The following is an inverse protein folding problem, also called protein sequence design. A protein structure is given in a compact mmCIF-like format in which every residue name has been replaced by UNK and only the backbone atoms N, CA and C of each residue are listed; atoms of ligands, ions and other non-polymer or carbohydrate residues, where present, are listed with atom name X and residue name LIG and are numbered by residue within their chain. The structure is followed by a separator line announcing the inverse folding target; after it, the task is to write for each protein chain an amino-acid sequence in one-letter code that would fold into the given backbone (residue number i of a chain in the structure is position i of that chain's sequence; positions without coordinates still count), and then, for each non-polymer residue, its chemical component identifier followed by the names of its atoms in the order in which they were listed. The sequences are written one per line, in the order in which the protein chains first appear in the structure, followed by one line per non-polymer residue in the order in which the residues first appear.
data_IF_858093307033
#
_entry.id   IF_858093307033
#
_cell.length_a   1.000
_cell.length_b   1.000
_cell.length_c   1.000
_cell.angle_alpha   90.00
_cell.angle_beta   90.00
_cell.angle_gamma   90.00
#
_symmetry.space_group_name_H-M   'P 1'
#
loop_
_entity.id
_entity.type
_entity.pdbx_description
1 polymer ?
#
# COMPACT_ATOMS: atom_id res chain seq x y z
N UNK A 1 27.34 -12.31 12.62
CA UNK A 1 26.01 -12.18 13.01
C UNK A 1 25.62 -12.04 11.49
N UNK A 2 24.13 -12.82 11.33
CA UNK A 2 23.63 -12.42 10.08
C UNK A 2 22.03 -11.61 10.54
N UNK A 3 22.52 -10.20 9.72
CA UNK A 3 21.88 -8.88 10.17
C UNK A 3 20.41 -9.26 9.56
N UNK A 4 20.78 -10.21 8.31
CA UNK A 4 19.47 -10.15 7.24
C UNK A 4 19.28 -11.67 6.78
N UNK A 5 17.97 -12.21 6.94
CA UNK A 5 17.12 -13.97 6.66
C UNK A 5 17.19 -14.27 5.24
N UNK A 6 18.06 -14.26 4.70
CA UNK A 6 17.77 -13.66 2.55
C UNK A 6 18.87 -14.81 2.29
N UNK A 7 18.02 -15.40 0.52
CA UNK A 7 19.66 -16.09 0.47
C UNK A 7 19.88 -15.13 -0.58
N UNK A 8 19.47 -14.31 -0.90
CA UNK A 8 19.93 -13.42 -1.65
C UNK A 8 19.37 -11.86 -1.83
N UNK A 9 19.98 -11.12 -2.20
CA UNK A 9 19.32 -9.61 -2.51
C UNK A 9 17.98 -9.37 -3.66
N UNK A 10 18.59 -10.08 -4.84
CA UNK A 10 17.91 -10.26 -6.29
C UNK A 10 16.69 -11.13 -5.51
N UNK A 11 16.75 -12.19 -4.92
CA UNK A 11 15.98 -13.07 -4.81
C UNK A 11 14.94 -12.94 -3.57
N UNK A 12 15.15 -11.96 -2.38
CA UNK A 12 14.47 -11.87 -1.35
C UNK A 12 12.83 -11.57 -1.58
N UNK A 13 13.04 -10.78 -2.40
CA UNK A 13 10.90 -10.57 -2.89
C UNK A 13 10.58 -11.78 -3.33
N UNK A 14 11.26 -12.31 -3.98
CA UNK A 14 10.69 -13.80 -4.99
C UNK A 14 10.57 -14.81 -3.70
N UNK A 15 11.47 -14.63 -2.80
CA UNK A 15 11.16 -16.06 -1.95
C UNK A 15 10.20 -15.44 -0.89
N UNK A 16 10.02 -13.94 -0.61
CA UNK A 16 8.45 -13.93 0.24
C UNK A 16 7.74 -14.75 -0.61
N UNK A 17 7.50 -13.92 -2.22
CA UNK A 17 5.85 -14.32 -2.41
C UNK A 17 5.89 -16.12 -2.87
N UNK A 18 6.88 -16.63 -2.88
CA UNK A 18 6.36 -18.15 -2.98
C UNK A 18 6.38 -18.60 -1.46
N UNK A 19 6.82 -18.03 -0.06
CA UNK A 19 6.28 -18.06 1.34
C UNK A 19 5.43 -18.05 1.74
N UNK A 20 4.68 -17.11 1.08
CA UNK A 20 3.33 -16.66 1.10
C UNK A 20 2.68 -17.35 0.62
N UNK A 21 2.76 -18.10 -0.74
CA UNK A 21 1.86 -18.63 -1.73
C UNK A 21 1.83 -20.25 -0.81
N UNK A 22 3.09 -21.03 -0.38
CA UNK A 22 2.25 -21.71 -0.01
C UNK A 22 2.04 -21.74 1.62
N UNK A 23 2.23 -20.60 2.14
CA UNK A 23 1.76 -20.54 3.80
C UNK A 23 0.48 -20.49 3.68
N UNK A 24 -0.52 -19.62 2.49
CA UNK A 24 -2.16 -19.37 2.77
C UNK A 24 -2.28 -19.85 1.19
N UNK A 25 -2.77 -20.97 1.28
CA UNK A 25 -3.07 -21.66 -0.02
C UNK A 25 -4.84 -21.62 -0.43
N UNK A 26 -5.21 -20.93 0.62
CA UNK A 26 -6.82 -20.50 0.42
C UNK A 26 -7.05 -19.22 -0.36
N UNK A 27 -6.02 -18.66 -0.88
CA UNK A 27 -5.83 -17.25 -1.31
C UNK A 27 -5.20 -17.81 -3.02
N UNK A 28 -5.35 -16.85 -4.15
CA UNK A 28 -4.80 -17.08 -5.37
C UNK A 28 -3.57 -15.98 -4.82
N UNK A 29 -2.52 -16.86 -5.30
CA UNK A 29 -0.74 -15.68 -5.34
C UNK A 29 0.09 -16.53 -6.60
N UNK A 30 0.08 -15.40 -7.27
CA UNK A 30 0.86 -15.21 -8.55
C UNK A 30 2.63 -14.95 -8.27
N UNK A 31 2.93 -15.58 -7.95
CA UNK A 31 4.47 -15.43 -7.92
C UNK A 31 5.32 -14.61 -8.18
N UNK A 32 4.67 -15.08 -9.85
CA UNK A 32 5.82 -14.15 -10.82
C UNK A 32 4.84 -12.63 -11.26
N UNK A 33 4.07 -12.29 -11.83
CA UNK A 33 3.35 -11.57 -11.05
C UNK A 33 3.14 -10.27 -9.98
N UNK A 34 3.52 -11.25 -8.92
CA UNK A 34 3.40 -10.64 -7.50
C UNK A 34 2.16 -10.13 -7.10
N UNK A 35 1.13 -10.94 -7.35
CA UNK A 35 -0.51 -10.63 -7.23
C UNK A 35 -0.94 -12.03 -6.77
N UNK A 36 -1.64 -11.06 -5.18
CA UNK A 36 -2.77 -11.88 -4.76
C UNK A 36 -3.83 -11.19 -4.48
N UNK A 37 -5.14 -12.25 -4.56
CA UNK A 37 -6.12 -12.20 -4.68
C UNK A 37 -7.02 -13.36 -4.35
N UNK A 38 -8.09 -12.80 -3.40
CA UNK A 38 -8.81 -13.60 -2.91
C UNK A 38 -10.10 -13.91 -4.20
N UNK A 39 -9.37 -15.10 -4.53
CA UNK A 39 -9.76 -15.77 -5.67
C UNK A 39 -11.59 -16.38 -4.99
N UNK A 40 -12.56 -15.66 -5.17
CA UNK A 40 -13.95 -16.24 -4.34
C UNK A 40 -15.08 -15.44 -5.38
N UNK A 41 -16.21 -16.00 -5.28
CA UNK A 41 -17.53 -15.02 -5.73
C UNK A 41 -17.61 -14.39 -4.94
N UNK A 42 -17.78 -13.10 -4.72
CA UNK A 42 -18.18 -11.94 -4.11
C UNK A 42 -19.10 -11.28 -4.36
N UNK A 43 -20.52 -11.68 -5.12
CA UNK A 43 -21.48 -10.82 -5.32
C UNK A 43 -21.37 -9.93 -6.15
N UNK A 44 -20.74 -9.47 -7.10
CA UNK A 44 -20.66 -8.09 -7.67
C UNK A 44 -20.06 -7.16 -7.20
N UNK A 45 -19.63 -7.47 -5.66
CA UNK A 45 -19.31 -6.21 -4.39
C UNK A 45 -18.16 -5.43 -4.85
N UNK A 46 -18.16 -4.07 -4.43
CA UNK A 46 -16.94 -3.34 -4.68
C UNK A 46 -15.36 -4.27 -4.80
N UNK A 47 -14.57 -4.55 -5.55
CA UNK A 47 -13.35 -4.74 -5.44
C UNK A 47 -12.00 -3.58 -4.49
N UNK A 48 -11.85 -3.86 -3.35
CA UNK A 48 -10.95 -3.12 -3.35
C UNK A 48 -9.34 -3.51 -3.16
N UNK A 49 -8.73 -2.55 -3.67
CA UNK A 49 -7.31 -2.85 -4.56
C UNK A 49 -6.18 -1.84 -3.99
N UNK A 50 -5.12 -2.45 -3.70
CA UNK A 50 -4.06 -1.52 -3.29
C UNK A 50 -2.68 -2.49 -4.31
N UNK A 51 -1.71 -1.30 -4.00
CA UNK A 51 -0.02 -1.95 -4.56
C UNK A 51 0.84 -1.18 -3.79
N UNK A 52 1.89 -1.68 -4.27
CA UNK A 52 3.46 -1.38 -3.37
C UNK A 52 4.70 -1.94 -3.53
N UNK A 53 5.69 -1.21 -3.16
CA UNK A 53 7.17 -2.08 -3.12
C UNK A 53 7.02 -2.73 -2.20
N UNK A 54 7.73 -4.10 -1.49
CA UNK A 54 8.03 -4.86 -0.45
C UNK A 54 8.65 -3.81 0.70
N UNK A 55 8.92 -4.76 1.32
CA UNK A 55 10.33 -4.35 2.49
C UNK A 55 8.98 -3.68 3.63
N UNK A 56 7.39 -3.56 3.32
CA UNK A 56 6.52 -2.86 4.51
C UNK A 56 5.46 -4.11 5.03
N UNK A 57 5.98 -5.59 4.99
CA UNK A 57 5.43 -6.62 4.86
C UNK A 57 4.46 -6.56 6.41
N UNK A 58 3.45 -7.06 6.86
CA UNK A 58 2.82 -7.79 6.27
C UNK A 58 1.90 -6.58 5.29
N UNK A 59 1.93 -5.14 4.81
CA UNK A 59 1.71 -4.63 3.95
C UNK A 59 2.24 -4.92 2.81
N UNK A 60 1.37 -4.84 1.84
CA UNK A 60 -0.42 -4.85 1.44
C UNK A 60 -0.60 -6.18 1.34
N UNK A 61 0.18 -7.41 0.62
CA UNK A 61 -0.40 -8.58 0.69
C UNK A 61 -0.78 -9.16 1.96
N UNK A 62 -0.67 -9.47 3.21
CA UNK A 62 -1.51 -9.78 4.47
C UNK A 62 -2.61 -9.42 4.72
N UNK A 63 -2.54 -7.68 4.22
CA UNK A 63 -4.29 -7.84 4.13
C UNK A 63 -5.43 -8.26 3.20
N UNK A 64 -5.05 -8.78 1.95
CA UNK A 64 -6.09 -9.96 1.00
C UNK A 64 -6.73 -10.90 2.37
N UNK A 65 -8.11 -10.56 2.13
CA UNK A 65 -9.17 -11.60 2.68
C UNK A 65 -10.58 -10.83 2.73
N UNK A 66 -11.67 -11.41 2.95
CA UNK A 66 -13.05 -11.31 3.22
C UNK A 66 -13.06 -9.81 4.35
N UNK A 67 -13.75 -9.28 4.19
CA UNK A 67 -13.68 -7.84 4.84
C UNK A 67 -12.95 -6.93 4.90
N UNK A 68 -11.65 -6.92 4.02
CA UNK A 68 -10.35 -6.33 3.46
C UNK A 68 -10.22 -6.23 2.57
N UNK A 69 -8.79 -5.82 1.86
CA UNK A 69 -8.73 -6.12 0.38
C UNK A 69 -8.53 -7.33 -0.17
N UNK A 70 -9.09 -6.77 -1.96
CA UNK A 70 -9.89 -8.15 -2.89
C UNK A 70 -8.36 -8.63 -3.43
N UNK A 71 -7.30 -7.85 -3.29
CA UNK A 71 -6.67 -8.05 -3.96
C UNK A 71 -5.48 -7.09 -3.87
N UNK A 72 -3.82 -7.23 -3.90
CA UNK A 72 -2.85 -6.59 -3.79
C UNK A 72 -2.11 -7.01 -4.82
N UNK A 73 -1.44 -6.11 -5.54
CA UNK A 73 0.07 -6.22 -6.56
C UNK A 73 1.40 -5.59 -5.95
N UNK A 74 2.15 -6.45 -5.73
CA UNK A 74 3.50 -6.15 -5.17
C UNK A 74 4.27 -5.60 -6.29
N UNK A 75 5.27 -4.80 -6.37
CA UNK A 75 6.60 -4.40 -7.00
C UNK A 75 7.95 -5.05 -5.74
N UNK A 76 8.91 -4.12 -6.46
CA UNK A 76 10.24 -4.64 -5.93
C UNK A 76 10.28 -4.11 -4.70
N UNK A 77 11.49 -4.48 -4.09
CA UNK A 77 11.95 -3.64 -2.59
C UNK A 77 11.99 -2.12 -2.83
N UNK A 78 10.82 -1.35 -1.52
CA UNK A 78 10.55 -0.10 -1.86
C UNK A 78 10.65 0.67 -3.45
N UNK A 79 9.64 0.10 -4.29
CA UNK A 79 9.39 0.58 -5.42
C UNK A 79 8.10 -0.18 -5.99
N UNK A 80 7.19 1.03 -6.45
CA UNK A 80 6.12 0.54 -6.96
C UNK A 80 5.94 -0.32 -8.31
N UNK A 81 5.26 -1.44 -8.19
CA UNK A 81 4.80 -2.11 -9.37
C UNK A 81 4.79 -0.89 -10.43
N UNK A 82 4.74 -1.96 -12.10
CA UNK A 82 5.07 -0.87 -12.88
C UNK A 82 3.44 -0.69 -13.45
N UNK A 83 2.99 0.39 -14.16
CA UNK A 83 1.36 0.61 -14.41
C UNK A 83 0.92 -0.62 -15.53
N UNK A 84 1.88 -1.47 -16.03
CA UNK A 84 1.98 -2.26 -17.05
C UNK A 84 0.88 -3.52 -15.99
N UNK A 85 2.16 -3.71 -14.73
CA UNK A 85 1.69 -4.84 -14.27
C UNK A 85 0.23 -4.68 -13.62
N UNK A 86 -0.18 -3.13 -12.73
CA UNK A 86 -1.42 -2.92 -11.77
C UNK A 86 -2.65 -3.23 -13.14
N UNK A 87 -2.03 -2.43 -14.05
CA UNK A 87 -3.44 -2.63 -14.75
C UNK A 87 -3.96 -3.53 -15.76
N UNK A 88 -2.71 -4.75 -15.96
CA UNK A 88 -3.15 -6.16 -15.69
C UNK A 88 -4.00 -6.91 -14.78
N UNK A 89 -3.57 -6.84 -13.85
CA UNK A 89 -4.27 -7.14 -12.81
C UNK A 89 -5.50 -6.79 -12.36
N UNK A 90 -5.91 -5.34 -12.69
CA UNK A 90 -7.01 -4.73 -12.74
C UNK A 90 -7.94 -5.10 -13.35
N UNK A 91 -7.63 -5.64 -14.59
CA UNK A 91 -8.56 -6.24 -16.18
C UNK A 91 -8.74 -7.28 -15.47
N UNK A 92 -8.43 -8.44 -15.01
CA UNK A 92 -8.43 -9.44 -14.87
C UNK A 92 -9.49 -9.29 -13.38
N UNK A 93 -9.03 -8.61 -12.55
CA UNK A 93 -10.23 -8.33 -11.28
C UNK A 93 -11.83 -8.31 -12.35
N UNK A 94 -11.82 -7.20 -12.93
CA UNK A 94 -13.08 -6.28 -13.10
C UNK A 94 -13.61 -7.87 -14.57
N UNK A 95 -12.90 -8.67 -14.87
CA UNK A 95 -13.49 -10.30 -15.36
C UNK A 95 -14.44 -10.67 -14.17
N UNK A 96 -14.16 -10.68 -13.19
CA UNK A 96 -14.56 -11.61 -12.14
C UNK A 96 -15.35 -10.94 -11.19
N UNK A 97 -15.49 -9.20 -11.54
CA UNK A 97 -15.80 -8.95 -10.40
C UNK A 97 -16.78 -7.33 -11.42
N UNK A 98 -18.01 -7.18 -11.35
CA UNK A 98 -18.77 -6.26 -12.15
C UNK A 98 -19.55 -5.45 -11.02
N UNK A 99 -19.18 -5.25 -9.56
CA UNK A 99 -19.62 -4.18 -8.95
C UNK A 99 -18.17 -2.80 -8.71
N UNK A 100 -17.47 -2.85 -9.99
CA UNK A 100 -16.39 -2.05 -10.01
C UNK A 100 -14.85 -2.18 -8.82
N UNK A 101 -14.24 -0.83 -9.22
CA UNK A 101 -13.28 -1.31 -8.39
C UNK A 101 -12.74 -0.38 -7.82
N UNK A 102 -12.48 0.48 -6.34
CA UNK A 102 -11.80 1.21 -5.39
C UNK A 102 -10.23 0.73 -5.22
N UNK A 103 -9.58 1.74 -5.61
CA UNK A 103 -8.03 1.76 -5.64
C UNK A 103 -8.01 2.42 -4.31
N UNK A 104 -6.94 1.82 -3.33
CA UNK A 104 -6.72 2.78 -2.53
C UNK A 104 -5.20 2.64 -2.74
N UNK A 105 -4.90 3.86 -2.65
CA UNK A 105 -3.08 4.65 -3.16
C UNK A 105 -3.15 5.09 -2.08
N UNK A 106 -1.29 4.47 -1.92
CA UNK A 106 -0.33 5.49 -0.84
C UNK A 106 0.02 6.74 -1.61
N UNK A 107 -0.19 7.41 -0.80
CA UNK A 107 0.17 9.12 -1.54
C UNK A 107 1.75 9.23 -1.22
N UNK A 108 2.39 8.60 -1.73
CA UNK A 108 3.90 8.74 -2.48
C UNK A 108 3.62 9.13 -3.93
N UNK A 109 4.61 9.52 -4.21
CA UNK A 109 4.93 10.15 -6.27
C UNK A 109 4.87 8.90 -6.86
N UNK A 110 5.88 7.67 -6.48
CA UNK A 110 5.66 6.68 -7.47
C UNK A 110 4.67 5.64 -7.60
N UNK A 111 3.61 5.66 -6.59
CA UNK A 111 2.43 4.59 -6.23
C UNK A 111 1.90 5.64 -7.03
N UNK A 112 1.22 6.71 -6.74
CA UNK A 112 0.39 7.43 -7.36
C UNK A 112 0.71 7.97 -8.96
N UNK A 113 1.76 8.14 -9.40
CA UNK A 113 2.08 7.34 -11.19
C UNK A 113 2.12 6.77 -11.61
N UNK A 114 2.19 5.54 -11.00
CA UNK A 114 1.95 4.16 -11.65
C UNK A 114 0.55 3.35 -11.24
N UNK A 115 -0.27 3.94 -10.75
CA UNK A 115 -1.87 3.83 -9.86
C UNK A 115 -2.51 4.85 -11.55
N UNK A 116 -1.74 6.09 -11.39
CA UNK A 116 -2.86 6.52 -12.37
C UNK A 116 -2.74 6.88 -13.74
N UNK A 117 -1.24 6.53 -13.91
CA UNK A 117 -1.26 5.20 -15.44
C UNK A 117 -2.33 4.10 -15.93
N UNK A 118 -1.82 3.63 -14.50
CA UNK A 118 -2.51 2.13 -14.46
C UNK A 118 -4.59 2.53 -14.77
N UNK A 119 -4.93 3.38 -13.94
CA UNK A 119 -6.44 4.10 -14.08
C UNK A 119 -6.85 3.96 -14.87
N UNK A 120 -6.19 4.74 -15.91
CA UNK A 120 -6.57 5.87 -17.07
C UNK A 120 -6.35 4.44 -18.01
N UNK A 121 -5.45 3.69 -18.33
CA UNK A 121 -5.35 2.57 -19.34
C UNK A 121 -6.52 1.65 -18.81
N UNK A 122 -7.14 1.51 -17.77
CA UNK A 122 -8.16 0.60 -17.54
C UNK A 122 -9.53 1.31 -18.20
N UNK A 123 -9.58 2.28 -17.41
CA UNK A 123 -10.62 3.11 -17.87
C UNK A 123 -11.49 3.49 -19.03
N UNK A 124 -10.16 3.31 -19.91
CA UNK A 124 -10.20 3.67 -21.75
C UNK A 124 -10.78 2.11 -22.07
N UNK A 125 -10.69 0.93 -21.55
CA UNK A 125 -10.98 -0.46 -21.38
C UNK A 125 -12.50 -0.80 -20.96
N UNK A 126 -13.09 0.40 -20.57
CA UNK A 126 -14.14 0.38 -19.88
C UNK A 126 -14.41 -0.77 -18.32
N UNK A 127 -13.68 -0.46 -17.72
CA UNK A 127 -13.13 -0.58 -16.37
C UNK A 127 -14.24 0.34 -15.03
N UNK A 128 -15.15 0.03 -15.06
CA UNK A 128 -15.79 0.95 -13.24
C UNK A 128 -14.48 0.96 -12.73
N UNK A 129 -13.66 2.28 -12.24
CA UNK A 129 -12.59 2.35 -11.43
C UNK A 129 -12.76 3.99 -10.78
N UNK A 130 -12.66 4.04 -9.47
CA UNK A 130 -12.68 5.22 -8.70
C UNK A 130 -11.00 4.71 -7.89
N UNK A 131 -10.52 5.62 -7.69
CA UNK A 131 -9.39 5.66 -6.36
C UNK A 131 -9.24 6.63 -5.17
N UNK A 132 -8.99 6.60 -4.17
CA UNK A 132 -8.57 7.34 -2.99
C UNK A 132 -7.22 7.03 -2.78
N UNK A 133 -6.86 8.44 -2.22
CA UNK A 133 -5.40 8.03 -1.70
C UNK A 133 -5.51 8.38 -0.11
N UNK A 134 -4.22 7.58 0.58
CA UNK A 134 -3.87 7.46 1.77
C UNK A 134 -3.82 9.29 2.26
N UNK A 135 -3.57 9.64 2.74
CA UNK A 135 -2.91 11.05 3.41
C UNK A 135 -2.92 11.36 4.97
N UNK A 136 -2.52 10.29 5.60
CA UNK A 136 -2.74 10.11 7.25
C UNK A 136 -1.92 11.03 7.59
N UNK A 137 -0.59 10.84 6.84
CA UNK A 137 0.89 11.29 7.71
C UNK A 137 0.94 12.84 8.12
N UNK A 138 0.78 13.27 9.35
CA UNK A 138 0.88 14.79 10.04
C UNK A 138 2.32 15.22 10.39
N UNK A 139 3.14 14.53 9.82
CA UNK A 139 4.68 14.96 10.09
C UNK A 139 4.47 16.37 9.58
N UNK A 140 3.72 16.63 8.35
CA UNK A 140 4.42 17.94 7.27
C UNK A 140 3.46 18.95 7.04
N UNK A 141 2.76 19.37 8.72
CA UNK A 141 1.32 20.40 8.41
C UNK A 141 2.12 21.54 7.71
N UNK A 142 3.10 22.14 7.71
CA UNK A 142 3.58 23.27 7.17
C UNK A 142 3.19 23.76 5.66
N UNK A 143 2.98 22.63 4.73
CA UNK A 143 2.81 22.10 3.80
C UNK A 143 0.68 21.83 3.08
N UNK A 144 0.60 21.61 4.31
CA UNK A 144 -1.26 21.20 4.05
C UNK A 144 -2.11 22.61 3.82
N UNK A 145 -1.47 23.54 4.56
CA UNK A 145 -2.50 25.43 4.50
C UNK A 145 -1.75 25.55 3.21
N UNK A 146 -0.83 25.20 2.58
CA UNK A 146 -1.12 25.81 0.86
C UNK A 146 -1.17 24.85 0.08
N UNK A 147 -1.01 23.44 -0.09
CA UNK A 147 -1.01 22.67 -0.91
C UNK A 147 -1.99 21.75 -0.59
N UNK A 148 -3.23 21.21 0.50
CA UNK A 148 -4.22 20.27 0.96
C UNK A 148 -3.33 19.39 1.43
N UNK A 149 -4.21 18.12 1.28
CA UNK A 149 -4.13 16.79 1.50
C UNK A 149 -2.26 16.24 0.53
N UNK A 150 -2.26 16.72 -0.22
CA UNK A 150 -1.32 16.46 -1.02
C UNK A 150 0.14 16.16 -0.71
N UNK A 151 0.64 16.92 0.64
CA UNK A 151 1.75 17.36 1.11
C UNK A 151 1.90 16.06 2.00
N UNK A 152 0.93 15.45 2.61
CA UNK A 152 0.55 14.06 3.81
C UNK A 152 1.03 12.87 2.74
N UNK A 153 2.09 12.50 3.75
CA UNK A 153 2.14 10.76 2.93
C UNK A 153 1.45 10.61 3.40
N UNK A 154 1.85 8.76 2.76
CA UNK A 154 0.08 7.69 3.02
C UNK A 154 1.08 6.58 4.16
N UNK A 155 0.58 6.04 5.17
CA UNK A 155 1.57 5.45 6.30
C UNK A 155 0.43 4.93 6.87
N UNK A 156 0.47 4.28 8.05
CA UNK A 156 -0.21 3.04 8.42
C UNK A 156 -1.97 3.21 8.69
N UNK A 157 -2.30 4.14 8.37
CA UNK A 157 -3.84 4.53 8.19
C UNK A 157 -4.92 3.86 7.35
N UNK A 158 -3.69 3.33 6.38
CA UNK A 158 -4.33 2.64 5.18
C UNK A 158 -4.73 1.39 5.51
N UNK A 159 -4.30 0.92 6.92
CA UNK A 159 -5.06 -0.08 7.19
C UNK A 159 -6.33 -0.51 7.55
N UNK A 160 -6.49 0.97 8.66
CA UNK A 160 -7.93 1.27 9.03
C UNK A 160 -9.00 1.26 7.61
N UNK A 161 -8.65 1.95 6.74
CA UNK A 161 -9.00 2.65 5.23
C UNK A 161 -9.36 1.12 4.55
N UNK A 162 -8.21 -0.07 4.71
CA UNK A 162 -8.26 -1.53 4.37
C UNK A 162 -9.75 -2.14 4.79
N UNK A 163 -9.87 -1.98 6.05
CA UNK A 163 -10.69 -2.59 7.40
C UNK A 163 -12.35 -1.94 7.04
N UNK A 164 -12.79 -0.91 6.92
CA UNK A 164 -13.77 -0.25 7.35
C UNK A 164 -14.19 -0.43 5.67
N UNK A 165 -13.51 0.02 4.69
CA UNK A 165 -14.19 -0.21 3.33
C UNK A 165 -14.12 -1.68 2.89
N UNK A 166 -13.48 -2.59 3.37
CA UNK A 166 -13.37 -4.23 2.68
C UNK A 166 -14.66 -4.55 3.53
N UNK A 167 -15.22 -3.95 4.77
CA UNK A 167 -16.62 -3.85 5.73
C UNK A 167 -17.70 -3.65 4.82
N UNK A 168 -17.68 -2.15 4.22
CA UNK A 168 -18.72 -1.75 3.23
C UNK A 168 -19.11 -2.81 2.14
N UNK A 169 -17.81 -2.75 1.37
CA UNK A 169 -17.77 -3.74 0.50
C UNK A 169 -18.61 -4.68 0.86
N UNK A 170 -18.61 -5.90 2.14
CA UNK A 170 -19.06 -6.72 2.12
C UNK A 170 -20.51 -6.29 2.17
N UNK A 171 -21.02 -5.11 3.05
CA UNK A 171 -22.16 -4.76 2.78
C UNK A 171 -23.24 -4.22 1.55
N UNK A 172 -22.21 -4.56 0.67
CA UNK A 172 -22.88 -4.28 -0.78
C UNK A 172 -23.00 -2.77 -1.24
N UNK A 173 -22.01 -1.83 -0.48
CA UNK A 173 -22.36 -0.81 -0.76
C UNK A 173 -21.78 -0.55 -2.18
N UNK A 174 -22.33 0.40 -2.85
CA UNK A 174 -22.27 1.03 -4.34
C UNK A 174 -20.79 1.76 -4.30
N UNK A 175 -19.65 1.55 -5.32
CA UNK A 175 -18.67 2.20 -6.07
C UNK A 175 -18.65 3.62 -5.55
N UNK A 176 -19.66 4.41 -5.29
CA UNK A 176 -20.07 5.71 -5.40
C UNK A 176 -19.46 6.34 -3.93
N UNK A 177 -20.90 5.41 -3.21
CA UNK A 177 -21.11 5.09 -1.71
C UNK A 177 -19.26 4.94 -1.02
N UNK A 178 -18.30 4.52 -1.28
CA UNK A 178 -17.55 3.94 -1.23
C UNK A 178 -16.24 4.92 -0.88
N UNK A 179 -16.73 5.72 -1.89
CA UNK A 179 -15.87 6.66 -2.70
C UNK A 179 -15.91 7.91 -1.32
N UNK A 180 -17.42 7.69 -1.07
CA UNK A 180 -17.33 9.52 -0.02
C UNK A 180 -17.21 8.85 1.36
N UNK A 181 -17.02 7.82 1.69
CA UNK A 181 -17.26 7.43 3.02
C UNK A 181 -15.61 6.76 2.89
N UNK A 182 -14.55 6.79 2.36
CA UNK A 182 -13.60 6.66 1.71
C UNK A 182 -12.92 8.29 1.95
N UNK A 183 -13.35 9.14 1.58
CA UNK A 183 -13.06 10.24 1.85
C UNK A 183 -12.99 10.64 3.37
N UNK A 184 -14.27 10.70 3.99
CA UNK A 184 -14.95 10.97 5.33
C UNK A 184 -13.71 10.14 6.44
N UNK A 185 -13.28 9.25 6.10
CA UNK A 185 -12.68 8.06 7.07
C UNK A 185 -10.68 8.90 6.69
N UNK A 186 -10.16 9.08 5.20
CA UNK A 186 -9.09 9.98 4.98
C UNK A 186 -9.21 11.39 5.77
N UNK A 187 -10.35 12.18 6.18
CA UNK A 187 -9.98 13.26 6.85
C UNK A 187 -10.03 13.29 7.74
N UNK A 188 -10.23 11.91 9.01
CA UNK A 188 -10.61 11.80 10.18
C UNK A 188 -9.43 10.59 10.87
N UNK A 189 -7.86 10.07 10.02
CA UNK A 189 -7.24 10.12 10.24
C UNK A 189 -5.68 10.32 9.98
N UNK A 190 -4.99 10.08 11.36
CA UNK A 190 -4.10 10.95 11.20
C UNK A 190 -2.76 9.79 11.52
N UNK A 191 -1.61 9.96 11.14
CA UNK A 191 -0.88 8.92 11.79
C UNK A 191 0.59 10.14 11.92
N UNK A 192 1.46 9.65 12.88
CA UNK A 192 2.96 10.36 12.73
C UNK A 192 3.50 9.65 13.33
N UNK A 193 4.79 8.96 12.57
CA UNK A 193 5.95 7.86 12.99
C UNK A 193 7.15 8.57 13.77
N UNK A 194 7.90 7.58 14.50
CA UNK A 194 9.20 7.81 15.15
C UNK A 194 10.15 7.02 14.69
N UNK A 195 11.06 6.94 14.86
CA UNK A 195 12.62 6.57 13.86
C UNK A 195 13.59 6.74 14.96
N UNK A 196 14.16 5.34 15.63
CA UNK A 196 14.81 5.06 16.75
C UNK A 196 16.39 4.93 16.05
N UNK A 197 16.44 4.16 15.24
CA UNK A 197 17.06 3.71 13.87
C UNK A 197 16.73 3.09 12.48
N UNK A 198 17.89 4.05 11.66
CA UNK A 198 17.13 3.72 10.44
C UNK A 198 17.22 1.76 9.70
N UNK A 199 16.66 1.46 9.15
CA UNK A 199 16.15 0.46 8.10
C UNK A 199 17.51 -0.14 7.46
N UNK A 200 17.79 -1.31 7.79
CA UNK A 200 18.95 -2.40 7.02
C UNK A 200 18.09 -2.80 6.11
N UNK A 201 18.51 -2.59 4.81
CA UNK A 201 18.27 -2.95 3.66
C UNK A 201 18.88 -4.00 2.99
N UNK A 202 18.48 -5.29 2.18
CA UNK A 202 19.31 -6.21 1.41
C UNK A 202 19.91 -5.01 0.21
N UNK A 203 21.14 -5.75 0.40
CA UNK A 203 22.01 -5.12 -1.06
C UNK A 203 22.87 -3.74 -0.83
N UNK A 204 22.42 -3.04 0.58
CA UNK A 204 22.56 -1.84 1.00
C UNK A 204 23.81 -2.17 2.31
N UNK A 205 24.93 -1.88 2.06
CA UNK A 205 26.10 -2.15 3.33
C UNK A 205 25.96 -0.34 4.29
N UNK A 206 25.17 0.36 3.93
CA UNK A 206 25.04 1.83 4.03
C UNK A 206 23.36 2.15 4.40
N UNK A 207 23.19 2.49 5.87
CA UNK A 207 22.14 3.36 6.40
C UNK A 207 21.90 4.45 5.62
N UNK A 208 20.45 4.66 5.15
CA UNK A 208 19.63 6.00 4.77
C UNK A 208 20.41 7.49 5.46
N UNK A 209 20.06 7.36 6.77
CA UNK A 209 20.28 7.79 8.04
C UNK A 209 21.14 7.18 9.34
N UNK A 210 22.17 8.48 10.44
CA UNK A 210 22.27 7.85 11.33
C UNK A 210 21.68 8.60 12.37
N UNK A 211 20.95 8.54 13.67
CA UNK A 211 21.48 8.57 14.80
C UNK A 211 22.20 8.28 15.98
N UNK A 212 22.61 8.94 16.75
CA UNK A 212 23.03 8.42 17.88
C UNK A 212 22.22 7.26 18.75
N UNK A 213 22.84 6.96 20.07
CA UNK A 213 21.76 6.30 20.77
C UNK A 213 21.09 7.14 21.79
N UNK A 214 21.06 8.68 21.85
CA UNK A 214 20.50 9.14 22.95
C UNK A 214 19.12 10.21 21.98
N UNK A 215 18.89 10.28 20.28
CA UNK A 215 18.12 10.67 19.67
C UNK A 215 17.22 9.52 19.23
N UNK A 216 15.60 10.36 18.48
CA UNK A 216 14.85 10.13 17.89
C UNK A 216 14.32 10.85 16.62
N UNK A 217 13.91 10.31 15.43
CA UNK A 217 13.85 10.66 14.30
C UNK A 217 11.87 11.26 14.26
N UNK A 218 11.49 12.46 14.44
CA UNK A 218 9.99 12.44 14.62
C UNK A 218 9.32 12.37 12.87
N UNK A 219 8.47 12.20 12.65
CA UNK A 219 7.39 12.48 11.61
C UNK A 219 8.32 11.42 10.40
N UNK A 220 9.01 10.30 10.97
CA UNK A 220 9.71 9.66 9.63
C UNK A 220 9.09 9.05 9.22
N UNK A 221 9.38 9.11 7.53
CA UNK A 221 8.24 8.28 6.76
C UNK A 221 8.70 7.10 6.69
N UNK A 222 7.94 6.18 5.85
CA UNK A 222 8.17 4.56 5.33
C UNK A 222 9.34 3.63 5.16
N UNK A 223 9.80 4.98 4.14
CA UNK A 223 11.02 4.19 3.56
C UNK A 223 11.99 4.82 4.22
N UNK A 224 12.15 5.82 5.26
CA UNK A 224 13.13 5.99 6.14
C UNK A 224 13.03 7.73 5.61
N UNK A 225 12.26 8.41 4.77
CA UNK A 225 12.15 9.75 3.93
C UNK A 225 12.80 10.62 5.83
N UNK A 226 13.59 12.00 5.72
CA UNK A 226 13.85 12.58 6.76
C UNK A 226 12.00 13.12 6.91
N UNK A 227 12.22 13.46 8.41
CA UNK A 227 10.82 13.72 9.34
C UNK A 227 10.99 15.57 9.52
N UNK A 228 10.43 15.64 11.03
CA UNK A 228 10.20 16.72 11.03
C UNK A 228 11.85 17.39 11.85
N UNK A 229 12.61 16.64 12.45
CA UNK A 229 13.68 16.73 12.94
C UNK A 229 13.90 15.65 13.85
N UNK A 230 15.03 15.94 14.81
CA UNK A 230 15.67 15.03 15.88
C UNK A 230 15.34 15.52 17.36
N UNK A 231 14.80 14.70 17.91
CA UNK A 231 14.60 15.07 19.43
C UNK A 231 15.49 14.09 20.55
N UNK A 232 16.36 14.82 21.41
CA UNK A 232 17.14 13.66 22.18
C UNK A 232 16.28 13.33 23.14
N UNK A 233 16.41 11.88 23.44
CA UNK A 233 15.45 11.24 24.44
C UNK A 233 16.30 10.88 25.75
N UNK A 234 15.60 11.85 26.88
CA UNK A 234 16.35 11.10 28.16
C UNK A 234 16.32 9.92 28.89
#
# INVERSE_FOLDING_TARGET
MVDVLMKSSESCVKGYWKGISTAYPGLFIDVESQTILLNKDRANRVALVSAGGAGHEPFGAGYVGENMLTAFIGGALFAAPTAGRISTALLNIAKLNKGGILAVIMNNTSDMLMFGLAIETVRVKGVQIESILVADDVAHLDADIKNGYLSRRGLSGSVLMFKILGALSKNGRSLKEMVLEARCINCRTCSMGIGMRPCKYPGHNQTMWMLDETSVEVGIGLHGEAGLGRLQVS
#
